data_IF_592224139827
#
_entry.id   IF_592224139827
#
_cell.length_a   1.000
_cell.length_b   1.000
_cell.length_c   1.000
_cell.angle_alpha   90.00
_cell.angle_beta   90.00
_cell.angle_gamma   90.00
#
_symmetry.space_group_name_H-M   'P 1'
#
loop_
_entity.id
_entity.type
_entity.pdbx_description
1 polymer ?
#
# COMPACT_ATOMS: atom_id res chain seq x y z
N UNK A 1 4.65 15.51 -7.62
CA UNK A 1 3.46 15.98 -7.61
C UNK A 1 2.33 16.25 -6.72
N UNK A 2 2.02 15.70 -5.45
CA UNK A 2 1.93 15.64 -4.57
C UNK A 2 2.73 16.79 -3.23
N UNK A 3 3.86 16.91 -3.32
CA UNK A 3 4.71 17.56 -2.68
C UNK A 3 4.86 18.68 -3.28
N UNK A 4 4.36 19.30 -4.27
CA UNK A 4 4.35 20.78 -4.57
C UNK A 4 3.10 21.12 -4.85
N UNK A 5 1.95 20.58 -3.84
CA UNK A 5 0.79 20.68 -4.15
C UNK A 5 0.54 21.15 -2.17
N UNK A 6 -0.42 21.55 -2.02
CA UNK A 6 -0.75 22.25 -0.64
C UNK A 6 -1.54 21.28 0.14
N UNK A 7 -1.47 20.06 -0.16
CA UNK A 7 -2.26 19.06 -0.03
C UNK A 7 -1.27 18.52 1.25
N UNK A 8 -1.54 18.34 2.63
CA UNK A 8 -1.04 17.48 3.56
C UNK A 8 -1.61 15.98 3.92
N UNK A 9 -0.61 14.97 3.45
CA UNK A 9 -0.63 13.83 3.89
C UNK A 9 0.07 13.34 4.70
N UNK A 10 -0.96 12.48 5.92
CA UNK A 10 -0.37 12.13 7.03
C UNK A 10 -1.19 10.57 7.05
N UNK A 11 0.02 9.17 6.79
CA UNK A 11 0.30 7.61 7.02
C UNK A 11 0.30 7.52 8.50
N UNK A 12 -0.63 6.81 9.59
CA UNK A 12 -0.54 6.63 10.61
C UNK A 12 -0.85 5.07 10.86
N UNK A 13 -0.97 4.30 11.61
CA UNK A 13 -1.97 3.44 12.48
C UNK A 13 -3.56 3.76 12.31
N UNK A 14 -4.00 2.01 11.95
CA UNK A 14 -6.19 2.78 13.06
C UNK A 14 -6.23 3.10 14.16
N UNK A 15 -5.23 2.66 14.82
CA UNK A 15 -5.42 2.54 16.28
C UNK A 15 -4.69 4.15 16.74
N UNK A 16 -4.20 4.53 15.73
CA UNK A 16 -3.26 6.07 16.49
C UNK A 16 -4.46 7.13 15.77
N UNK A 17 -5.02 6.83 14.50
CA UNK A 17 -5.82 7.42 14.04
C UNK A 17 -6.90 7.61 15.13
N UNK A 18 -7.85 6.28 15.30
CA UNK A 18 -8.99 6.89 16.52
C UNK A 18 -8.37 6.97 17.65
N UNK A 19 -7.37 6.88 17.97
CA UNK A 19 -6.93 7.38 19.71
C UNK A 19 -6.80 9.10 19.58
N UNK A 20 -5.94 9.60 18.03
CA UNK A 20 -4.97 10.86 18.58
C UNK A 20 -5.17 11.89 17.72
N UNK A 21 -6.21 11.59 16.45
CA UNK A 21 -5.85 11.77 15.05
C UNK A 21 -7.66 12.67 14.34
N UNK A 22 -8.03 12.55 15.28
CA UNK A 22 -9.59 12.52 14.97
C UNK A 22 -10.20 14.17 15.55
N UNK A 23 -10.22 14.72 14.49
CA UNK A 23 -10.73 16.37 14.81
C UNK A 23 -12.13 16.19 14.60
N UNK A 24 -12.67 17.69 15.43
CA UNK A 24 -14.16 17.69 15.42
C UNK A 24 -14.95 17.89 13.81
N UNK A 25 -14.09 18.30 13.41
CA UNK A 25 -14.52 18.22 11.81
C UNK A 25 -13.99 17.84 11.03
N UNK A 26 -14.19 17.46 9.46
CA UNK A 26 -13.16 16.52 9.14
C UNK A 26 -13.72 16.87 7.42
N UNK A 27 -14.58 17.56 7.26
CA UNK A 27 -15.44 17.60 6.07
C UNK A 27 -14.37 18.04 4.44
N UNK A 28 -12.99 18.48 5.09
CA UNK A 28 -12.26 18.71 4.45
C UNK A 28 -11.14 17.55 3.86
N UNK A 29 -11.00 16.55 4.63
CA UNK A 29 -10.45 15.14 4.82
C UNK A 29 -10.35 14.16 4.16
N UNK A 30 -10.12 13.27 2.95
CA UNK A 30 -10.14 12.09 2.56
C UNK A 30 -9.38 11.36 2.96
N UNK A 31 -10.53 10.23 3.76
CA UNK A 31 -9.21 9.61 4.71
C UNK A 31 -8.97 8.08 3.29
N UNK A 32 -7.84 7.59 3.27
CA UNK A 32 -7.96 6.41 2.62
C UNK A 32 -7.71 5.15 3.09
N UNK A 33 -8.29 4.23 3.61
CA UNK A 33 -8.02 2.94 4.36
C UNK A 33 -6.85 1.77 3.53
N UNK A 34 -6.07 1.10 3.91
CA UNK A 34 -5.94 0.59 3.18
C UNK A 34 -5.55 -1.48 4.38
N UNK A 35 -6.66 -2.05 3.81
CA UNK A 35 -6.44 -3.37 4.18
C UNK A 35 -6.99 -4.45 3.84
N UNK A 36 -6.30 -5.49 4.17
CA UNK A 36 -6.64 -6.88 2.99
C UNK A 36 -7.79 -7.60 3.22
N UNK A 37 -8.21 -8.01 4.38
CA UNK A 37 -9.64 -8.65 4.50
C UNK A 37 -10.74 -7.32 4.91
N UNK A 38 -10.82 -6.43 5.58
CA UNK A 38 -11.36 -5.40 5.54
C UNK A 38 -12.40 -5.87 6.88
N UNK A 39 -12.12 -6.65 7.92
CA UNK A 39 -12.21 -6.92 8.89
C UNK A 39 -11.37 -6.61 10.21
N UNK A 40 -10.77 -6.11 10.30
CA UNK A 40 -9.59 -5.58 11.28
C UNK A 40 -10.24 -4.62 11.90
N UNK A 41 -10.61 -4.88 13.21
CA UNK A 41 -11.65 -3.95 14.07
C UNK A 41 -11.33 -2.74 14.38
N UNK A 42 -9.41 -2.21 14.30
CA UNK A 42 -9.25 -0.79 14.95
C UNK A 42 -9.25 -0.18 13.66
N UNK A 43 -9.11 -0.81 12.13
CA UNK A 43 -9.64 0.09 11.09
C UNK A 43 -10.64 0.22 10.73
N UNK A 44 -12.01 -0.29 10.94
CA UNK A 44 -13.62 -0.32 11.25
C UNK A 44 -14.09 0.80 12.11
N UNK A 45 -13.23 0.36 13.03
CA UNK A 45 -13.55 2.05 14.29
C UNK A 45 -12.94 3.06 13.45
N UNK A 46 -11.70 3.18 12.82
CA UNK A 46 -10.88 4.68 12.88
C UNK A 46 -11.92 5.13 11.54
N UNK A 47 -12.75 4.15 10.61
CA UNK A 47 -13.23 4.77 9.65
C UNK A 47 -14.43 5.35 9.73
N UNK A 48 -15.40 4.70 10.79
CA UNK A 48 -16.46 4.83 11.29
C UNK A 48 -16.17 6.46 11.63
N UNK A 49 -15.66 6.74 12.71
CA UNK A 49 -15.00 7.40 13.79
C UNK A 49 -14.98 8.31 12.29
N UNK A 50 -14.24 8.50 11.58
CA UNK A 50 -13.42 9.86 10.61
C UNK A 50 -14.69 10.10 9.61
N UNK A 51 -15.57 9.24 9.60
CA UNK A 51 -17.07 9.58 8.47
C UNK A 51 -17.86 10.27 8.89
N UNK A 52 -18.04 9.57 10.43
CA UNK A 52 -18.64 10.67 11.01
C UNK A 52 -18.54 12.22 11.61
N UNK A 53 -17.50 12.35 11.15
CA UNK A 53 -16.84 13.99 11.26
C UNK A 53 -16.58 14.38 9.74
N UNK A 54 -17.46 13.72 9.15
CA UNK A 54 -17.70 14.37 7.49
C UNK A 54 -16.32 14.25 6.65
N UNK A 55 -15.61 13.39 7.06
CA UNK A 55 -14.42 13.17 5.93
C UNK A 55 -15.06 12.01 5.20
N UNK A 56 -14.71 12.38 3.67
CA UNK A 56 -14.85 11.52 2.68
C UNK A 56 -14.02 9.86 2.87
N UNK A 57 -14.41 8.86 2.46
CA UNK A 57 -13.81 7.71 2.98
C UNK A 57 -13.97 6.54 2.36
N UNK A 58 -12.21 6.21 1.46
CA UNK A 58 -12.08 5.38 0.49
C UNK A 58 -11.12 4.17 0.93
N UNK A 59 -11.94 3.18 0.91
CA UNK A 59 -10.85 2.22 1.00
C UNK A 59 -10.31 1.26 -0.18
N UNK A 60 -8.67 0.52 0.15
CA UNK A 60 -8.28 -0.15 -0.67
C UNK A 60 -8.30 -1.24 0.05
N UNK A 61 -8.81 -2.40 -1.15
CA UNK A 61 -9.01 -4.08 0.04
C UNK A 61 -8.38 -5.08 -1.00
N UNK A 62 -7.88 -6.05 -0.67
CA UNK A 62 -8.41 -7.39 -1.69
C UNK A 62 -9.31 -8.02 -1.41
N UNK A 63 -10.33 -8.15 -0.64
CA UNK A 63 -11.05 -9.42 -0.14
C UNK A 63 -12.41 -8.36 -0.23
N UNK A 64 -13.55 -8.68 -1.26
CA UNK A 64 -14.91 -8.66 -1.39
C UNK A 64 -15.62 -8.88 0.02
N UNK A 65 -16.57 -7.64 0.08
CA UNK A 65 -17.73 -8.27 1.22
C UNK A 65 -16.82 -7.98 2.70
N UNK A 66 -15.85 -7.90 3.09
CA UNK A 66 -15.13 -7.03 4.58
C UNK A 66 -16.26 -6.11 4.71
N UNK A 67 -15.99 -6.17 6.40
CA UNK A 67 -16.99 -4.88 6.60
C UNK A 67 -16.77 -3.73 6.86
N UNK A 68 -15.38 -3.27 6.34
CA UNK A 68 -15.30 -2.08 5.75
C UNK A 68 -15.91 -1.61 4.04
N UNK A 69 -16.31 -2.41 3.75
CA UNK A 69 -16.65 -2.67 2.02
C UNK A 69 -17.61 -1.55 2.33
N UNK A 70 -18.70 -1.95 3.67
CA UNK A 70 -20.40 -1.50 3.63
C UNK A 70 -20.00 -0.03 4.28
N UNK A 71 -18.71 0.14 5.01
CA UNK A 71 -18.74 1.53 5.80
C UNK A 71 -18.27 2.79 4.87
N UNK A 72 -17.15 2.51 4.19
CA UNK A 72 -16.85 3.72 2.82
C UNK A 72 -17.72 4.08 2.45
N UNK A 73 -17.09 5.15 1.51
CA UNK A 73 -18.39 5.87 0.57
C UNK A 73 -17.70 5.29 -0.49
N UNK A 74 -16.29 4.89 -0.71
CA UNK A 74 -15.37 4.14 -2.04
C UNK A 74 -14.96 3.35 -2.16
N UNK A 75 -14.67 1.94 -2.62
CA UNK A 75 -14.01 0.76 -2.55
C UNK A 75 -13.05 0.48 -3.92
N UNK A 76 -11.88 0.73 -3.75
CA UNK A 76 -10.70 -0.08 -4.67
C UNK A 76 -10.40 -1.37 -4.51
N UNK A 77 -10.80 -2.04 -5.31
CA UNK A 77 -10.25 -3.59 -4.76
C UNK A 77 -8.90 -3.86 -5.86
N UNK A 78 -8.07 -4.80 -4.98
CA UNK A 78 -6.60 -5.17 -5.74
C UNK A 78 -7.46 -6.14 -6.39
N UNK A 79 -6.44 -6.25 -7.88
CA UNK A 79 -7.01 -7.05 -8.88
C UNK A 79 -8.58 -7.46 -9.14
N UNK A 80 -9.21 -8.40 -8.97
CA UNK A 80 -10.32 -8.86 -9.19
C UNK A 80 -11.08 -8.61 -7.29
N UNK A 81 -10.36 -8.49 -6.19
CA UNK A 81 -11.24 -8.50 -4.87
C UNK A 81 -10.98 -10.18 -4.77
N UNK A 82 -10.81 -10.84 -5.03
CA UNK A 82 -11.05 -12.85 -4.75
C UNK A 82 -9.37 -13.33 -4.21
N UNK A 83 -8.29 -12.51 -4.51
CA UNK A 83 -7.08 -12.47 -4.23
C UNK A 83 -6.80 -13.74 -3.02
N UNK A 84 -6.06 -14.66 -2.96
CA UNK A 84 -6.00 -15.54 -1.78
C UNK A 84 -5.17 -15.14 -0.88
N UNK A 85 -4.70 -15.18 0.18
CA UNK A 85 -3.69 -15.22 0.96
C UNK A 85 -3.87 -15.71 2.05
N UNK A 86 -3.07 -16.97 2.25
CA UNK A 86 -3.54 -18.06 2.87
C UNK A 86 -3.07 -17.78 4.61
N UNK A 87 -1.68 -16.78 4.50
CA UNK A 87 -1.05 -16.17 5.68
C UNK A 87 -1.69 -14.61 5.83
N UNK A 88 -1.71 -14.88 7.41
CA UNK A 88 -2.01 -13.41 7.96
C UNK A 88 -0.78 -12.44 7.43
N UNK A 89 0.48 -12.69 6.99
CA UNK A 89 1.50 -11.83 6.65
C UNK A 89 1.51 -11.79 4.94
N UNK A 90 0.60 -10.95 4.70
CA UNK A 90 0.29 -11.06 3.35
C UNK A 90 1.53 -10.92 2.02
N UNK A 91 1.66 -11.43 1.14
CA UNK A 91 3.14 -11.09 0.21
C UNK A 91 2.67 -10.23 -0.95
N UNK A 92 2.09 -11.14 -1.87
CA UNK A 92 1.01 -10.14 -2.84
C UNK A 92 0.37 -9.26 -3.07
N UNK A 93 -0.51 -8.87 -1.86
CA UNK A 93 -1.53 -8.70 -1.41
C UNK A 93 -1.02 -7.00 -0.84
N UNK A 94 0.23 -6.89 -0.68
CA UNK A 94 1.38 -6.10 0.04
C UNK A 94 1.66 -4.95 -1.30
N UNK A 95 2.30 -5.88 -1.98
CA UNK A 95 2.84 -5.36 -3.36
C UNK A 95 2.03 -5.06 -4.31
N UNK A 96 0.70 -5.23 -4.06
CA UNK A 96 -0.25 -4.93 -5.03
C UNK A 96 -0.80 -3.55 -4.57
N UNK A 97 -0.98 -3.50 -2.75
CA UNK A 97 -1.31 -2.29 -2.16
C UNK A 97 -0.82 -1.08 -2.65
N UNK A 98 1.09 -1.31 -2.61
CA UNK A 98 2.01 -0.53 -3.02
C UNK A 98 1.66 0.24 -4.13
N UNK A 99 1.63 -0.75 -5.12
CA UNK A 99 0.92 -0.33 -6.99
C UNK A 99 -0.23 0.49 -7.43
N UNK A 100 -0.88 0.24 -6.37
CA UNK A 100 -2.28 0.65 -6.25
C UNK A 100 -2.02 2.37 -5.77
N UNK A 101 -1.24 2.37 -4.29
CA UNK A 101 -1.04 3.39 -4.07
C UNK A 101 -0.45 4.31 -5.08
N UNK A 102 0.70 3.86 -5.69
CA UNK A 102 1.43 4.70 -6.90
C UNK A 102 0.15 5.04 -7.70
N UNK A 103 -0.42 4.14 -8.83
CA UNK A 103 -1.61 4.60 -9.38
C UNK A 103 -2.10 5.14 -9.55
N UNK A 104 -2.81 5.52 -7.93
CA UNK A 104 -3.50 6.14 -7.18
C UNK A 104 -2.80 7.72 -7.11
N UNK A 105 -1.78 7.82 -6.29
CA UNK A 105 -1.14 8.84 -6.38
C UNK A 105 -0.58 9.76 -7.84
N UNK A 106 -0.25 8.77 -8.52
CA UNK A 106 0.07 9.36 -9.96
C UNK A 106 -1.73 9.96 -10.78
N UNK A 107 -2.33 9.68 -10.64
CA UNK A 107 -3.82 10.10 -11.35
C UNK A 107 -4.06 11.05 -10.44
N UNK A 108 -4.25 11.48 -8.78
CA UNK A 108 -4.22 12.29 -8.33
C UNK A 108 -3.11 13.40 -8.72
N UNK A 109 -2.36 13.32 -9.01
CA UNK A 109 -1.03 14.39 -9.48
C UNK A 109 -1.48 14.85 -10.81
N UNK A 110 -2.15 14.21 -11.79
CA UNK A 110 -2.40 14.38 -12.86
C UNK A 110 -3.60 15.52 -12.84
N UNK A 111 -4.94 15.18 -11.92
CA UNK A 111 -5.94 16.12 -11.68
C UNK A 111 -5.10 17.53 -10.84
N UNK A 112 -4.13 17.36 -9.55
CA UNK A 112 -4.38 18.37 -9.28
C UNK A 112 -3.64 19.54 -10.04
N UNK A 113 -2.49 18.74 -10.90
CA UNK A 113 -1.53 19.73 -11.68
C UNK A 113 -2.44 20.33 -13.04
N UNK A 114 -3.79 19.60 -13.34
CA UNK A 114 -4.51 19.98 -14.57
C UNK A 114 -3.45 19.45 -16.03
N UNK A 115 -2.86 18.12 -15.60
CA UNK A 115 -2.12 18.13 -16.98
C UNK A 115 -2.81 17.11 -17.58
N UNK A 116 -3.40 17.49 -18.71
CA UNK A 116 -3.74 16.40 -19.49
C UNK A 116 -3.27 15.98 -20.18
N UNK A 117 -2.45 14.63 -19.78
CA UNK A 117 -1.32 14.24 -20.56
C UNK A 117 -1.96 12.63 -20.91
N UNK A 118 -2.43 12.02 -22.06
CA UNK A 118 -2.92 10.27 -21.72
C UNK A 118 -1.70 9.75 -22.21
N UNK A 119 0.04 10.44 -21.87
CA UNK A 119 0.84 9.06 -21.87
C UNK A 119 0.98 8.90 -20.18
N UNK A 120 0.89 7.71 -19.99
CA UNK A 120 1.24 7.06 -18.92
C UNK A 120 2.80 6.72 -18.65
N UNK A 121 3.64 6.93 -18.96
CA UNK A 121 4.72 6.71 -19.54
C UNK A 121 4.76 5.76 -17.31
N UNK A 122 4.79 5.73 -16.55
CA UNK A 122 5.08 5.39 -15.02
C UNK A 122 4.15 3.93 -15.33
N UNK A 123 2.64 4.13 -15.55
CA UNK A 123 2.03 2.70 -15.59
C UNK A 123 2.50 1.84 -16.69
N UNK A 124 2.83 2.18 -17.63
CA UNK A 124 4.03 1.52 -19.28
C UNK A 124 5.12 0.40 -18.16
N UNK A 125 6.14 1.00 -17.00
CA UNK A 125 7.11 0.63 -16.74
C UNK A 125 6.24 -0.51 -15.82
N UNK A 126 5.31 -0.38 -15.02
CA UNK A 126 4.73 -1.47 -14.75
C UNK A 126 3.54 -2.67 -15.12
N UNK A 127 3.45 -2.36 -16.48
CA UNK A 127 3.28 -4.13 -17.16
C UNK A 127 4.63 -4.81 -17.49
N UNK A 128 5.92 -4.10 -17.39
CA UNK A 128 6.71 -4.41 -17.39
C UNK A 128 7.43 -5.61 -16.40
N UNK A 129 7.23 -5.02 -15.26
CA UNK A 129 7.83 -5.47 -13.69
C UNK A 129 7.27 -6.70 -13.58
N UNK A 130 6.79 -7.58 -14.20
CA UNK A 130 6.60 -9.34 -14.15
C UNK A 130 7.63 -9.65 -14.21
N UNK A 131 7.38 -9.46 -16.05
CA UNK A 131 8.77 -9.80 -16.46
C UNK A 131 10.55 -9.83 -16.07
N UNK A 132 10.83 -8.53 -15.67
CA UNK A 132 11.54 -8.11 -15.05
C UNK A 132 12.14 -8.86 -13.76
N UNK A 133 10.72 -9.55 -13.45
CA UNK A 133 10.89 -10.08 -11.41
C UNK A 133 11.58 -11.50 -11.81
N UNK A 134 10.45 -12.09 -12.85
CA UNK A 134 10.87 -13.28 -13.53
C UNK A 134 12.85 -13.40 -13.87
N UNK A 135 12.92 -12.60 -14.66
CA UNK A 135 14.47 -12.52 -15.02
C UNK A 135 15.30 -12.10 -14.15
N UNK A 136 14.90 -11.06 -12.77
CA UNK A 136 15.84 -11.46 -11.71
C UNK A 136 16.08 -12.78 -10.91
N UNK A 137 14.85 -13.35 -10.64
CA UNK A 137 14.84 -14.69 -9.91
C UNK A 137 15.56 -15.73 -11.03
N UNK A 138 15.48 -15.68 -12.14
CA UNK A 138 16.39 -16.73 -12.89
C UNK A 138 18.08 -16.41 -12.86
N UNK A 139 17.98 -15.21 -13.03
CA UNK A 139 19.44 -14.77 -12.41
C UNK A 139 20.20 -14.65 -11.27
N UNK A 140 19.45 -14.87 -10.11
CA UNK A 140 19.87 -15.31 -8.96
C UNK A 140 20.06 -16.58 -9.03
N UNK A 141 19.27 -17.57 -8.87
CA UNK A 141 19.48 -19.06 -8.83
C UNK A 141 21.17 -19.80 -9.50
N UNK A 142 22.20 -18.53 -9.78
CA UNK A 142 23.45 -19.62 -9.70
C UNK A 142 24.00 -19.27 -8.72
N UNK A 143 25.18 -20.60 -8.72
CA UNK A 143 25.76 -21.07 -8.04
C UNK A 143 26.20 -19.72 -7.22
N UNK A 144 27.15 -18.87 -7.52
CA UNK A 144 27.53 -17.98 -6.53
C UNK A 144 26.70 -17.41 -5.52
N UNK A 145 25.25 -17.39 -5.22
CA UNK A 145 24.56 -17.12 -4.28
C UNK A 145 24.54 -18.32 -3.07
N UNK A 146 24.34 -19.55 -3.85
CA UNK A 146 24.98 -20.68 -2.81
C UNK A 146 25.97 -20.84 -2.01
N UNK A 147 27.07 -20.19 -2.66
CA UNK A 147 28.40 -20.31 -2.22
C UNK A 147 28.62 -19.04 -0.84
N UNK A 148 28.04 -17.80 -1.05
CA UNK A 148 27.77 -16.90 -0.23
C UNK A 148 26.89 -17.03 1.09
N UNK A 149 25.94 -17.62 0.58
CA UNK A 149 24.90 -18.27 1.94
C UNK A 149 25.64 -19.38 2.88
N UNK A 150 26.10 -20.05 2.60
CA UNK A 150 26.68 -21.17 3.31
C UNK A 150 27.97 -20.75 4.56
N UNK A 151 28.49 -19.50 3.95
CA UNK A 151 28.86 -18.72 4.57
C UNK A 151 28.46 -17.48 6.11
N UNK A 152 26.95 -16.88 5.05
CA UNK A 152 26.27 -16.52 5.72
C UNK A 152 25.46 -16.98 7.01
N UNK A 153 24.91 -18.13 6.90
CA UNK A 153 24.48 -19.49 7.53
C UNK A 153 24.97 -19.57 8.84
N UNK A 154 26.75 -19.15 8.62
CA UNK A 154 27.05 -19.46 10.16
C UNK A 154 27.17 -18.48 11.20
N UNK A 155 27.23 -17.27 10.27
CA UNK A 155 27.34 -15.87 11.60
C UNK A 155 25.94 -15.55 11.83
N UNK A 156 26.42 -15.58 13.77
CA UNK A 156 24.59 -15.53 14.47
C UNK A 156 24.24 -13.96 14.21
N UNK A 157 24.61 -13.15 13.75
CA UNK A 157 24.42 -11.86 13.75
C UNK A 157 24.02 -11.16 12.32
N UNK A 158 22.89 -10.53 12.23
CA UNK A 158 22.88 -9.76 10.65
C UNK A 158 22.76 -8.52 11.33
N UNK A 159 23.41 -7.43 10.41
CA UNK A 159 22.56 -5.69 10.14
C UNK A 159 22.20 -5.88 8.80
N UNK A 160 20.73 -4.99 8.95
CA UNK A 160 20.05 -5.12 7.88
C UNK A 160 20.14 -3.44 7.56
N UNK A 161 20.83 -2.96 6.46
CA UNK A 161 20.87 -1.39 6.69
C UNK A 161 19.67 -1.31 5.23
N UNK A 162 19.35 -0.72 5.25
CA UNK A 162 17.96 0.02 4.62
C UNK A 162 17.74 1.77 4.32
N UNK A 163 17.14 1.84 3.07
CA UNK A 163 17.53 3.77 2.65
C UNK A 163 15.75 4.16 2.62
N UNK A 164 14.96 3.50 2.59
CA UNK A 164 13.27 3.52 2.50
C UNK A 164 12.31 2.65 3.09
N UNK A 165 11.42 2.91 3.76
CA UNK A 165 10.35 1.92 4.04
C UNK A 165 9.96 0.71 3.64
N UNK A 166 9.88 0.81 2.29
CA UNK A 166 9.97 -0.04 1.41
C UNK A 166 10.66 -1.52 1.72
N UNK A 167 12.35 -0.70 1.87
CA UNK A 167 13.58 -1.77 1.51
C UNK A 167 13.40 -2.44 3.29
N UNK A 168 12.57 -1.51 3.99
CA UNK A 168 12.78 -2.04 5.69
C UNK A 168 11.58 -3.30 5.57
N UNK A 169 10.85 -3.26 5.12
CA UNK A 169 9.80 -4.48 5.11
C UNK A 169 10.31 -6.00 4.62
N UNK A 170 11.15 -5.60 3.37
CA UNK A 170 11.84 -6.59 2.77
C UNK A 170 13.03 -7.05 3.37
N UNK A 171 13.48 -6.22 4.58
CA UNK A 171 14.55 -6.80 5.83
C UNK A 171 14.19 -7.38 6.73
N UNK A 172 12.98 -7.54 7.09
CA UNK A 172 12.24 -8.60 7.79
C UNK A 172 11.56 -9.74 7.31
#
# INVERSE_FOLDING_TARGET
>A
AIQESKIMVKACLASELSAFHIRGNMDSTVLIAIAQSGTTIDTNVAVKMVKEKGAYTLAILNKRLGDISYLVDTTLYLGNGRDIEIAVPSTKTYICHILVGYILTYFLGQEINKRGNDDYPVLRKLIDLPQQLLTTIENYNSIQLTSCLNKFLQIPHWYVVYDSPDSFVAGI
#
